data_IF_186578244091
#
_entry.id   IF_186578244091
#
_cell.length_a   1.000
_cell.length_b   1.000
_cell.length_c   1.000
_cell.angle_alpha   90.00
_cell.angle_beta   90.00
_cell.angle_gamma   90.00
#
_symmetry.space_group_name_H-M   'P 1'
#
loop_
_entity.id
_entity.type
_entity.pdbx_description
1 polymer ?
#
# COMPACT_ATOMS: atom_id res chain seq x y z
N UNK A 1 -0.56 28.46 25.84
CA UNK A 1 -0.23 27.51 25.18
C UNK A 1 -1.60 26.35 25.41
N UNK A 2 -1.66 26.02 26.67
CA UNK A 2 -2.81 24.84 26.99
C UNK A 2 -4.52 25.38 26.26
N UNK A 3 -4.42 26.84 26.72
CA UNK A 3 -5.81 27.15 26.58
C UNK A 3 -5.86 27.35 25.09
N UNK A 4 -5.00 27.73 24.31
CA UNK A 4 -5.05 27.70 22.26
C UNK A 4 -5.30 26.35 21.64
N UNK A 5 -4.69 25.53 22.86
CA UNK A 5 -5.17 23.80 22.59
C UNK A 5 -7.09 23.26 22.41
N UNK A 6 -6.81 23.98 23.81
CA UNK A 6 -8.38 23.44 23.82
C UNK A 6 -8.94 24.41 22.78
N UNK A 7 -8.78 25.03 22.42
CA UNK A 7 -9.57 26.08 21.30
C UNK A 7 -9.59 25.54 20.39
N UNK A 8 -8.32 25.28 19.57
CA UNK A 8 -8.28 24.36 18.53
C UNK A 8 -8.99 23.22 18.70
N UNK A 9 -8.98 22.42 19.72
CA UNK A 9 -9.84 21.24 19.65
C UNK A 9 -11.61 21.66 19.63
N UNK A 10 -11.99 22.58 20.12
CA UNK A 10 -13.11 23.46 20.11
C UNK A 10 -13.47 23.37 18.47
N UNK A 11 -12.76 24.32 17.63
CA UNK A 11 -13.37 24.56 16.71
C UNK A 11 -13.55 23.46 15.66
N UNK A 12 -12.17 22.47 15.84
CA UNK A 12 -12.36 20.89 15.25
C UNK A 12 -14.25 20.60 15.38
N UNK A 13 -13.99 20.23 17.03
CA UNK A 13 -15.74 20.19 17.74
C UNK A 13 -16.97 20.63 16.68
N UNK A 14 -16.89 22.22 16.48
CA UNK A 14 -17.78 22.76 16.06
C UNK A 14 -17.84 22.85 14.45
N UNK A 15 -17.14 22.52 13.96
CA UNK A 15 -16.54 21.66 12.32
C UNK A 15 -17.78 20.61 12.14
N UNK A 16 -17.35 19.80 13.31
CA UNK A 16 -18.08 18.29 13.36
C UNK A 16 -19.32 18.58 13.64
N UNK A 17 -19.70 19.64 15.04
CA UNK A 17 -21.49 19.28 14.91
C UNK A 17 -22.06 20.45 13.79
N UNK A 18 -21.29 20.96 12.71
CA UNK A 18 -21.73 21.97 11.73
C UNK A 18 -22.07 21.05 11.02
N UNK A 19 -21.23 19.85 10.85
CA UNK A 19 -21.17 19.31 9.31
C UNK A 19 -20.20 19.54 8.00
N UNK A 20 -19.45 20.83 8.68
CA UNK A 20 -18.60 21.72 7.84
C UNK A 20 -16.78 20.83 7.69
N UNK A 21 -16.92 20.47 6.46
CA UNK A 21 -15.57 20.12 6.69
C UNK A 21 -14.10 20.38 6.74
N UNK A 22 -13.17 19.84 7.14
CA UNK A 22 -11.87 20.49 7.11
C UNK A 22 -10.42 20.04 7.02
N UNK A 23 -9.70 20.60 6.99
CA UNK A 23 -8.14 20.16 6.93
C UNK A 23 -7.25 20.74 8.17
N UNK A 24 -7.49 19.22 8.77
CA UNK A 24 -6.43 19.96 10.18
C UNK A 24 -4.71 19.25 9.97
N UNK A 25 -3.81 20.42 9.98
CA UNK A 25 -2.33 20.54 9.62
C UNK A 25 -1.87 20.18 11.01
N UNK A 26 -1.18 19.75 11.04
CA UNK A 26 -0.48 19.37 12.24
C UNK A 26 1.38 18.45 12.06
N UNK A 27 1.88 19.67 12.70
CA UNK A 27 3.46 19.01 12.44
C UNK A 27 3.55 17.99 13.16
N UNK A 28 4.87 17.32 12.98
CA UNK A 28 5.90 16.19 13.68
C UNK A 28 5.06 16.48 15.20
N UNK A 29 4.64 16.14 16.32
CA UNK A 29 4.71 15.66 17.43
C UNK A 29 3.61 16.61 17.85
N UNK A 30 2.96 17.27 17.04
CA UNK A 30 1.80 17.92 17.58
C UNK A 30 0.40 17.60 17.69
N UNK A 31 0.24 16.08 17.69
CA UNK A 31 -0.53 15.04 18.41
C UNK A 31 -1.83 15.08 17.44
N UNK A 32 -1.77 14.70 16.07
CA UNK A 32 -2.60 14.44 15.21
C UNK A 32 -3.53 12.93 15.35
N UNK A 33 -2.79 11.95 15.87
CA UNK A 33 -3.88 11.34 16.72
C UNK A 33 -4.42 11.36 17.88
N UNK A 34 -3.97 12.48 18.72
CA UNK A 34 -4.65 12.64 19.75
C UNK A 34 -5.70 13.69 19.30
N UNK A 35 -5.43 14.37 18.63
CA UNK A 35 -6.95 15.73 17.84
C UNK A 35 -8.31 14.36 17.14
N UNK A 36 -7.76 13.70 16.35
CA UNK A 36 -8.34 11.79 15.80
C UNK A 36 -9.58 11.42 16.68
N UNK A 37 -8.50 10.74 17.98
CA UNK A 37 -9.32 10.26 19.10
C UNK A 37 -10.68 11.41 19.66
N UNK A 38 -9.82 12.52 20.13
CA UNK A 38 -10.68 13.20 20.73
C UNK A 38 -12.19 13.34 19.86
N UNK A 39 -12.16 13.80 18.28
CA UNK A 39 -12.75 13.98 17.61
C UNK A 39 -13.83 13.37 17.30
N UNK A 40 -13.29 11.74 17.63
CA UNK A 40 -14.12 10.58 17.82
C UNK A 40 -15.00 10.21 19.27
N UNK A 41 -14.43 10.48 20.56
CA UNK A 41 -15.20 10.97 21.51
C UNK A 41 -16.29 11.81 21.44
N UNK A 42 -15.84 13.28 20.83
CA UNK A 42 -17.19 14.00 20.48
C UNK A 42 -18.00 13.60 20.09
N UNK A 43 -18.11 12.98 18.54
CA UNK A 43 -19.24 12.62 17.96
C UNK A 43 -19.77 11.68 18.78
N UNK A 44 -19.01 10.70 19.82
CA UNK A 44 -19.42 9.46 20.33
C UNK A 44 -20.39 10.45 21.56
N UNK A 45 -20.10 11.28 21.93
CA UNK A 45 -20.69 11.73 22.65
C UNK A 45 -22.09 12.69 22.98
N UNK A 46 -22.46 13.52 21.80
CA UNK A 46 -22.97 13.98 21.21
C UNK A 46 -24.09 13.71 20.15
N UNK A 47 -23.43 12.65 19.11
CA UNK A 47 -24.40 11.79 18.12
C UNK A 47 -24.55 10.19 18.41
N UNK A 48 -23.73 9.62 19.48
CA UNK A 48 -23.83 8.19 19.63
C UNK A 48 -24.70 7.28 19.67
N UNK A 49 -26.21 8.03 20.70
CA UNK A 49 -27.24 6.99 20.61
C UNK A 49 -28.03 6.99 19.14
N UNK A 50 -28.31 8.45 18.49
CA UNK A 50 -28.61 8.87 16.97
C UNK A 50 -27.99 8.01 15.90
N UNK A 51 -26.56 7.45 16.00
CA UNK A 51 -25.76 6.68 15.54
C UNK A 51 -26.31 5.15 15.67
N UNK A 52 -26.58 4.89 16.77
CA UNK A 52 -26.78 3.53 16.71
C UNK A 52 -27.99 3.29 16.33
N UNK A 53 -29.24 4.37 16.87
CA UNK A 53 -30.70 4.37 16.33
C UNK A 53 -30.74 3.94 14.57
N UNK A 54 -29.98 4.72 14.30
CA UNK A 54 -29.77 4.62 12.57
C UNK A 54 -29.32 3.84 11.54
N UNK A 55 -28.18 3.06 12.88
CA UNK A 55 -27.30 2.32 11.92
C UNK A 55 -26.32 2.82 11.49
N UNK A 56 -26.13 3.62 11.91
CA UNK A 56 -24.64 5.06 11.29
C UNK A 56 -23.53 4.97 11.87
N UNK A 57 -22.34 4.99 11.72
CA UNK A 57 -21.34 4.54 11.72
C UNK A 57 -20.39 6.21 11.48
N UNK A 58 -19.22 6.17 12.24
CA UNK A 58 -18.25 7.00 11.87
C UNK A 58 -17.15 6.17 11.37
N UNK A 59 -16.41 6.47 10.28
CA UNK A 59 -15.45 5.98 9.47
C UNK A 59 -14.07 6.79 9.63
N UNK A 60 -12.96 6.19 10.16
CA UNK A 60 -12.24 6.45 10.80
C UNK A 60 -11.27 5.36 9.57
N UNK A 61 -10.34 5.85 8.68
CA UNK A 61 -9.42 5.99 7.71
C UNK A 61 -7.86 5.83 7.82
N UNK A 62 -7.17 4.73 7.63
CA UNK A 62 -5.89 5.08 8.17
C UNK A 62 -5.18 4.51 7.10
N UNK A 63 -3.46 4.88 6.66
CA UNK A 63 -2.95 4.19 5.74
C UNK A 63 -2.03 2.72 6.26
N UNK A 64 -1.90 2.78 7.70
CA UNK A 64 -1.04 1.39 7.91
C UNK A 64 -2.26 0.43 8.88
N UNK A 65 -1.69 -0.43 8.77
CA UNK A 65 -2.18 -1.37 9.79
C UNK A 65 -2.32 -1.33 11.36
N UNK A 66 -0.96 -0.86 11.52
CA UNK A 66 -0.25 -0.37 12.65
C UNK A 66 -1.17 0.65 13.37
N UNK A 67 -1.43 1.44 12.56
CA UNK A 67 -2.00 3.03 12.83
C UNK A 67 -3.63 2.60 13.29
N UNK A 68 -4.08 1.81 12.35
CA UNK A 68 -5.52 1.34 12.94
C UNK A 68 -5.36 0.49 14.05
N UNK A 69 -4.86 -0.29 14.49
CA UNK A 69 -4.64 -0.58 15.59
C UNK A 69 -4.23 0.04 16.95
N UNK A 70 -3.56 0.85 16.37
CA UNK A 70 -3.34 1.82 17.65
C UNK A 70 -4.41 3.10 18.21
N UNK A 71 -5.18 3.13 17.25
CA UNK A 71 -6.82 3.88 17.10
C UNK A 71 -7.64 2.67 18.11
N UNK A 72 -7.36 1.98 17.61
CA UNK A 72 -8.85 0.65 18.37
C UNK A 72 -8.14 0.60 19.61
N UNK A 73 -6.81 0.34 19.62
CA UNK A 73 -6.75 0.05 21.02
C UNK A 73 -7.12 1.04 22.25
N UNK A 74 -6.97 2.47 21.53
CA UNK A 74 -6.88 3.79 22.44
C UNK A 74 -8.90 3.99 22.65
N UNK A 75 -9.50 4.05 21.59
CA UNK A 75 -11.06 3.88 21.65
C UNK A 75 -11.71 2.77 21.94
N UNK A 76 -11.02 1.61 22.51
CA UNK A 76 -11.62 0.37 22.32
C UNK A 76 -12.73 -0.33 21.72
N UNK A 77 -13.42 -1.19 21.85
CA UNK A 77 -14.39 -1.82 21.08
C UNK A 77 -15.54 -1.35 21.23
N UNK A 78 -15.90 -0.35 20.30
CA UNK A 78 -17.09 0.64 20.22
C UNK A 78 -17.83 0.32 18.64
N UNK A 79 -19.14 -0.06 18.39
CA UNK A 79 -19.82 -1.00 17.06
C UNK A 79 -20.26 0.12 16.19
N UNK A 80 -20.03 1.23 16.67
CA UNK A 80 -20.81 2.83 15.85
C UNK A 80 -19.58 3.41 15.32
N UNK A 81 -18.25 2.68 15.77
CA UNK A 81 -17.10 3.41 14.98
C UNK A 81 -16.42 1.84 13.86
N UNK A 82 -16.37 2.48 12.51
CA UNK A 82 -15.57 1.56 11.56
C UNK A 82 -13.75 2.29 11.78
N UNK A 83 -12.94 2.07 12.08
CA UNK A 83 -11.17 1.59 12.10
C UNK A 83 -10.99 0.81 10.62
N UNK A 84 -10.61 1.45 9.93
CA UNK A 84 -10.07 0.26 8.78
C UNK A 84 -9.05 1.10 7.58
N UNK A 85 -8.23 0.19 6.64
CA UNK A 85 -7.23 0.59 5.58
C UNK A 85 -7.97 1.00 4.68
N UNK A 86 -7.38 2.17 4.08
CA UNK A 86 -8.43 2.33 2.94
C UNK A 86 -8.88 1.54 1.99
N UNK A 87 -7.87 0.62 1.41
CA UNK A 87 -7.91 -0.90 0.25
C UNK A 87 -8.92 -1.86 1.07
N UNK A 88 -8.79 -2.32 2.16
CA UNK A 88 -10.12 -2.88 3.37
C UNK A 88 -11.52 -2.44 3.26
N UNK A 89 -11.71 -0.77 3.25
CA UNK A 89 -12.77 -0.71 3.79
C UNK A 89 -13.59 -0.51 2.29
N UNK A 90 -12.70 0.31 0.84
CA UNK A 90 -13.56 0.39 -0.24
C UNK A 90 -14.01 -1.06 -0.94
N UNK A 91 -12.51 -2.05 -1.06
CA UNK A 91 -13.13 -3.26 -0.99
C UNK A 91 -14.41 -3.67 -0.39
N UNK A 92 -14.25 -3.88 0.95
CA UNK A 92 -15.74 -3.96 1.51
C UNK A 92 -17.07 -3.59 0.82
N UNK A 93 -16.90 -1.92 0.83
CA UNK A 93 -17.98 -1.33 0.32
C UNK A 93 -18.46 -2.03 -1.13
N UNK A 94 -17.89 -2.06 -2.01
CA UNK A 94 -17.78 -2.39 -3.46
C UNK A 94 -18.08 -3.89 -3.69
N UNK A 95 -17.12 -4.49 -2.94
CA UNK A 95 -17.37 -6.16 -3.31
C UNK A 95 -18.79 -6.86 -4.06
N UNK A 96 -19.98 -6.29 -3.60
CA UNK A 96 -21.26 -6.81 -3.67
C UNK A 96 -21.49 -6.49 -4.98
N UNK A 97 -20.87 -5.30 -5.20
CA UNK A 97 -21.40 -4.65 -6.55
C UNK A 97 -20.81 -5.22 -8.20
N UNK A 98 -20.80 -6.90 -7.80
CA UNK A 98 -20.17 -7.19 -9.36
C UNK A 98 -20.61 -7.30 -10.45
N UNK A 99 -21.74 -6.71 -10.55
CA UNK A 99 -22.30 -5.89 -12.20
C UNK A 99 -21.07 -4.57 -13.03
N UNK A 100 -20.90 -4.26 -11.85
CA UNK A 100 -20.35 -2.71 -11.76
C UNK A 100 -18.98 -3.01 -11.59
N UNK A 101 -18.34 -3.76 -10.97
CA UNK A 101 -16.86 -4.09 -11.12
C UNK A 101 -16.66 -4.90 -12.44
N UNK A 102 -17.37 -5.53 -13.17
CA UNK A 102 -17.53 -6.74 -14.21
C UNK A 102 -17.42 -6.01 -15.18
N UNK A 103 -18.16 -4.58 -15.53
CA UNK A 103 -17.93 -3.54 -16.51
C UNK A 103 -16.79 -2.85 -16.18
N UNK A 104 -16.39 -2.44 -15.31
CA UNK A 104 -14.93 -1.46 -15.25
C UNK A 104 -13.68 -2.41 -15.31
N UNK A 105 -13.61 -3.84 -15.12
CA UNK A 105 -12.79 -4.78 -15.56
C UNK A 105 -12.75 -5.14 -16.56
N UNK A 106 -13.77 -5.09 -17.63
CA UNK A 106 -13.82 -4.69 -19.02
C UNK A 106 -13.36 -3.68 -19.60
N UNK A 107 -13.95 -2.53 -19.32
CA UNK A 107 -12.92 -1.50 -19.75
C UNK A 107 -11.69 -1.35 -19.41
N UNK A 108 -11.17 -2.11 -18.19
CA UNK A 108 -9.56 -2.21 -17.50
C UNK A 108 -9.03 -2.76 -19.29
N UNK A 109 -9.39 -4.02 -19.18
CA UNK A 109 -9.04 -5.26 -20.13
C UNK A 109 -8.90 -4.70 -21.62
N UNK A 110 -9.92 -3.60 -22.05
CA UNK A 110 -9.69 -3.17 -23.24
C UNK A 110 -9.04 -2.24 -23.53
N UNK A 111 -8.57 -1.08 -22.08
CA UNK A 111 -7.15 -0.71 -22.25
C UNK A 111 -6.13 -1.19 -22.39
N UNK A 112 -6.26 -2.14 -21.68
CA UNK A 112 -4.91 -3.35 -21.42
C UNK A 112 -4.59 -3.97 -22.75
N UNK A 113 -5.42 -4.71 -23.61
CA UNK A 113 -5.66 -5.12 -25.26
C UNK A 113 -4.87 -3.80 -26.17
N UNK A 114 -5.43 -2.61 -26.22
CA UNK A 114 -5.20 -1.64 -26.93
C UNK A 114 -3.36 -1.18 -26.40
N UNK A 115 -3.13 -1.13 -25.21
CA UNK A 115 -1.47 -0.98 -24.82
C UNK A 115 -0.80 -2.59 -25.44
N UNK A 116 -0.74 -3.51 -25.33
CA UNK A 116 -0.16 -4.11 -25.78
C UNK A 116 -0.36 -4.53 -28.00
N UNK A 117 -1.65 -4.45 -28.05
CA UNK A 117 -1.32 -4.29 -29.44
C UNK A 117 -0.16 -2.91 -29.93
N UNK A 118 -0.04 -2.17 -29.47
CA UNK A 118 0.82 -1.12 -29.82
C UNK A 118 1.89 -1.56 -29.80
N UNK A 119 2.77 -2.34 -28.39
CA UNK A 119 3.56 -3.16 -28.31
C UNK A 119 4.47 -4.01 -29.60
N UNK A 120 2.99 -4.93 -29.42
CA UNK A 120 3.30 -6.23 -30.62
C UNK A 120 3.60 -5.44 -31.50
N UNK A 121 2.76 -4.34 -32.37
CA UNK A 121 3.09 -3.59 -33.65
C UNK A 121 4.49 -2.83 -33.64
N UNK A 122 4.97 -2.39 -32.53
CA UNK A 122 6.02 -1.80 -32.06
C UNK A 122 7.26 -3.25 -32.47
N UNK A 123 6.97 -3.76 -32.21
CA UNK A 123 8.06 -5.49 -31.97
C UNK A 123 8.86 -5.45 -33.33
N UNK A 124 10.16 -5.80 -33.76
CA UNK A 124 10.75 -6.57 -34.84
C UNK A 124 10.05 -7.44 -35.33
N UNK A 125 9.22 -8.43 -34.65
CA UNK A 125 8.64 -9.74 -34.94
C UNK A 125 7.21 -9.23 -34.91
N UNK A 126 6.66 -8.37 -35.37
CA UNK A 126 5.33 -8.13 -35.63
C UNK A 126 4.77 -8.34 -36.78
N UNK A 127 5.79 -8.26 -37.96
CA UNK A 127 5.39 -9.19 -38.96
C UNK A 127 5.02 -10.51 -39.59
N UNK A 128 5.63 -11.22 -38.00
CA UNK A 128 5.25 -12.48 -37.98
C UNK A 128 3.72 -12.87 -37.45
N UNK A 129 2.89 -12.08 -37.02
CA UNK A 129 1.83 -12.38 -36.22
C UNK A 129 0.66 -12.53 -37.67
N UNK A 130 1.01 -12.41 -38.79
CA UNK A 130 0.68 -12.39 -39.95
C UNK A 130 0.42 -14.08 -40.12
N UNK A 131 1.42 -14.75 -39.98
CA UNK A 131 1.75 -15.98 -40.47
C UNK A 131 0.90 -16.79 -39.57
N UNK A 132 -0.19 -17.84 -39.82
CA UNK A 132 -1.06 -18.40 -38.82
C UNK A 132 -0.01 -19.66 -37.84
N UNK A 133 0.97 -20.33 -38.48
CA UNK A 133 1.78 -21.16 -38.14
C UNK A 133 2.80 -20.54 -36.96
N UNK A 134 3.39 -19.58 -37.09
CA UNK A 134 4.22 -18.73 -36.06
C UNK A 134 3.40 -18.71 -34.68
N UNK A 135 2.02 -18.14 -34.67
CA UNK A 135 1.11 -17.73 -34.11
C UNK A 135 0.38 -18.92 -33.62
N UNK A 136 0.23 -19.94 -33.92
CA UNK A 136 -0.16 -21.26 -33.58
C UNK A 136 0.88 -22.12 -32.79
N UNK A 137 2.07 -22.08 -33.00
CA UNK A 137 3.26 -22.46 -32.45
C UNK A 137 3.53 -21.41 -31.06
N UNK A 138 3.78 -20.40 -31.02
CA UNK A 138 3.87 -19.79 -30.01
C UNK A 138 2.57 -19.73 -28.64
N UNK A 139 1.54 -19.79 -29.03
CA UNK A 139 0.14 -20.17 -27.95
C UNK A 139 -0.09 -21.98 -27.36
N UNK A 140 0.78 -22.80 -28.04
CA UNK A 140 0.86 -23.81 -27.74
C UNK A 140 1.54 -23.67 -26.74
N UNK A 141 0.29 -24.80 -25.73
CA UNK A 141 0.62 -25.09 -24.56
C UNK A 141 1.82 -25.83 -23.71
N UNK A 142 2.68 -26.72 -24.56
CA UNK A 142 3.67 -27.51 -24.73
C UNK A 142 4.72 -26.67 -24.63
N UNK A 143 4.46 -25.62 -25.65
CA UNK A 143 5.67 -24.43 -25.77
C UNK A 143 5.83 -23.64 -25.00
N UNK A 144 4.96 -22.82 -24.52
CA UNK A 144 4.63 -21.76 -23.39
C UNK A 144 5.53 -22.73 -22.08
N UNK A 145 4.62 -24.08 -21.56
CA UNK A 145 5.66 -24.69 -20.46
C UNK A 145 7.06 -24.28 -20.76
N UNK A 146 7.82 -24.86 -21.70
CA UNK A 146 9.05 -24.63 -21.93
C UNK A 146 9.42 -23.27 -21.89
N UNK A 147 8.58 -22.30 -22.71
CA UNK A 147 9.12 -20.83 -22.44
C UNK A 147 9.27 -20.47 -21.15
N UNK A 148 8.14 -20.43 -20.44
CA UNK A 148 7.91 -19.78 -19.52
C UNK A 148 9.32 -20.81 -18.04
N UNK A 149 9.38 -21.89 -18.28
CA UNK A 149 10.57 -22.90 -17.81
C UNK A 149 11.93 -21.75 -17.65
N UNK A 150 12.46 -21.11 -19.24
CA UNK A 150 13.29 -20.84 -19.08
C UNK A 150 13.16 -18.91 -19.52
N UNK A 151 12.65 -18.57 -19.46
CA UNK A 151 11.98 -17.41 -19.69
C UNK A 151 12.97 -16.20 -18.97
N UNK A 152 13.13 -16.59 -17.97
CA UNK A 152 14.52 -15.99 -16.88
C UNK A 152 15.88 -15.97 -17.09
N UNK A 153 15.81 -17.01 -17.76
CA UNK A 153 17.54 -18.35 -18.27
C UNK A 153 18.37 -16.90 -18.72
N UNK A 154 19.34 -17.05 -19.00
CA UNK A 154 20.57 -16.50 -19.58
C UNK A 154 19.99 -16.83 -21.26
N UNK A 155 20.63 -15.37 -22.06
CA UNK A 155 20.29 -15.42 -23.48
C UNK A 155 20.76 -16.96 -23.95
N UNK A 156 21.51 -17.21 -24.04
CA UNK A 156 22.28 -18.44 -24.33
C UNK A 156 21.79 -19.75 -24.19
N UNK A 157 21.38 -20.20 -22.92
CA UNK A 157 20.82 -21.19 -22.28
C UNK A 157 18.95 -21.10 -23.14
N UNK A 158 18.54 -20.14 -22.71
CA UNK A 158 16.83 -19.32 -23.71
C UNK A 158 17.25 -19.82 -25.16
N UNK A 159 18.63 -19.63 -26.13
CA UNK A 159 18.57 -19.84 -27.38
C UNK A 159 18.13 -21.82 -27.71
N UNK A 160 19.22 -21.93 -26.73
CA UNK A 160 19.87 -23.56 -26.62
C UNK A 160 18.68 -24.21 -26.28
N UNK A 161 17.74 -24.15 -25.60
CA UNK A 161 16.57 -24.66 -25.14
C UNK A 161 15.01 -24.00 -26.17
N UNK A 162 14.87 -23.30 -26.38
CA UNK A 162 13.99 -22.77 -27.38
C UNK A 162 14.04 -23.60 -28.82
N UNK A 163 15.27 -23.86 -29.13
CA UNK A 163 15.26 -24.06 -30.59
C UNK A 163 15.25 -25.92 -30.50
N UNK A 164 16.13 -26.21 -29.54
CA UNK A 164 15.90 -27.46 -28.72
C UNK A 164 14.83 -28.49 -28.80
N UNK A 165 13.29 -27.75 -28.56
CA UNK A 165 12.37 -27.61 -28.73
C UNK A 165 11.64 -27.66 -30.19
N UNK A 166 11.54 -26.55 -30.81
CA UNK A 166 11.17 -26.65 -32.33
C UNK A 166 12.48 -25.44 -32.98
N UNK A 167 12.95 -26.54 -34.35
CA UNK A 167 14.09 -25.45 -34.75
C UNK A 167 13.22 -24.55 -35.85
N UNK A 168 12.00 -24.33 -35.64
CA UNK A 168 11.45 -23.44 -36.58
C UNK A 168 11.20 -21.92 -35.80
N UNK A 169 11.88 -21.70 -34.52
CA UNK A 169 11.83 -19.95 -33.97
C UNK A 169 13.52 -19.73 -34.44
N UNK A 170 14.70 -20.90 -34.54
CA UNK A 170 15.77 -20.19 -34.85
C UNK A 170 16.12 -19.03 -35.37
N UNK A 171 15.37 -18.69 -36.53
CA UNK A 171 15.41 -17.26 -37.30
C UNK A 171 14.98 -16.55 -36.47
N UNK A 172 14.13 -16.47 -35.59
CA UNK A 172 13.31 -15.37 -34.50
C UNK A 172 14.24 -15.46 -33.46
N UNK A 173 15.12 -16.01 -33.13
CA UNK A 173 16.06 -15.68 -31.86
C UNK A 173 17.18 -14.85 -31.90
N UNK A 174 17.32 -14.00 -33.05
CA UNK A 174 18.44 -13.14 -33.73
C UNK A 174 18.63 -12.00 -31.98
N UNK A 175 17.25 -11.53 -32.08
CA UNK A 175 17.09 -11.20 -30.34
C UNK A 175 16.09 -11.75 -29.33
N UNK A 176 16.73 -11.80 -28.38
CA UNK A 176 15.73 -13.36 -27.36
C UNK A 176 15.18 -11.81 -26.78
N UNK A 177 15.53 -11.03 -26.18
CA UNK A 177 14.95 -9.86 -25.56
C UNK A 177 13.54 -9.50 -26.35
N UNK A 178 13.33 -9.39 -27.58
CA UNK A 178 12.17 -8.96 -28.81
C UNK A 178 11.39 -10.34 -28.17
N UNK A 179 12.22 -11.40 -28.76
CA UNK A 179 11.36 -12.41 -28.82
C UNK A 179 10.65 -13.00 -27.44
N UNK A 180 11.16 -12.48 -26.00
CA UNK A 180 10.68 -12.72 -24.75
C UNK A 180 9.43 -12.26 -25.13
N UNK A 181 9.65 -10.53 -25.29
CA UNK A 181 8.62 -9.69 -24.80
C UNK A 181 7.46 -9.95 -25.55
N UNK A 182 7.66 -10.39 -26.99
CA UNK A 182 6.47 -10.83 -28.25
C UNK A 182 5.39 -11.52 -27.78
N UNK A 183 6.36 -12.86 -27.53
CA UNK A 183 5.68 -13.99 -26.86
C UNK A 183 4.78 -13.75 -25.95
N UNK A 184 5.39 -12.83 -24.51
CA UNK A 184 4.72 -12.35 -23.43
C UNK A 184 3.19 -11.69 -23.56
N UNK A 185 3.71 -10.95 -25.09
CA UNK A 185 2.48 -10.06 -25.20
C UNK A 185 1.33 -11.03 -25.97
N UNK A 186 1.70 -11.20 -26.97
CA UNK A 186 0.65 -12.50 -27.49
C UNK A 186 0.11 -13.27 -26.86
N UNK A 187 0.69 -14.04 -25.70
CA UNK A 187 -0.26 -14.89 -24.69
C UNK A 187 -1.24 -14.27 -24.05
N UNK A 188 -0.57 -13.04 -23.71
CA UNK A 188 -1.67 -11.85 -22.69
C UNK A 188 -2.89 -11.60 -23.40
N UNK A 189 -2.39 -11.21 -24.72
CA UNK A 189 -3.46 -10.62 -25.62
C UNK A 189 -4.69 -11.86 -25.53
N UNK A 190 -3.97 -13.21 -25.99
CA UNK A 190 -4.71 -13.94 -26.08
C UNK A 190 -5.32 -14.48 -25.16
N UNK A 191 -4.71 -14.30 -23.88
CA UNK A 191 -6.05 -14.44 -22.50
C UNK A 191 -6.80 -13.91 -22.19
N UNK A 192 -6.57 -12.28 -22.15
CA UNK A 192 -7.48 -11.07 -22.20
C UNK A 192 -8.71 -11.13 -23.08
N UNK A 193 -7.79 -11.94 -24.61
CA UNK A 193 -9.18 -11.70 -25.10
C UNK A 193 -10.60 -12.46 -24.96
N UNK A 194 -9.97 -13.89 -24.38
CA UNK A 194 -10.83 -14.78 -23.45
C UNK A 194 -11.47 -14.40 -22.64
N UNK A 195 -11.12 -13.90 -21.46
CA UNK A 195 -11.53 -13.06 -20.36
C UNK A 195 -12.43 -11.78 -20.78
N UNK A 196 -12.42 -11.07 -22.01
CA UNK A 196 -13.41 -10.30 -22.50
C UNK A 196 -14.43 -10.64 -23.18
N UNK A 197 -14.74 -11.80 -23.88
CA UNK A 197 -15.32 -12.46 -24.65
C UNK A 197 -16.36 -13.35 -23.59
N UNK A 198 -15.69 -13.75 -22.76
CA UNK A 198 -16.33 -14.69 -21.00
C UNK A 198 -17.85 -13.48 -20.71
N UNK A 199 -17.13 -12.79 -20.48
CA UNK A 199 -17.34 -11.11 -20.24
C UNK A 199 -19.06 -10.68 -21.12
N UNK A 200 -18.55 -10.30 -22.22
CA UNK A 200 -19.75 -10.61 -23.60
C UNK A 200 -20.63 -11.52 -23.26
N UNK A 201 -20.43 -12.87 -23.41
CA UNK A 201 -21.39 -13.99 -23.31
C UNK A 201 -22.21 -14.02 -21.85
N UNK A 202 -21.94 -13.11 -20.85
CA UNK A 202 -21.99 -13.06 -19.73
C UNK A 202 -21.95 -14.43 -18.54
N UNK A 203 -20.58 -14.69 -19.03
CA UNK A 203 -19.75 -16.19 -17.96
C UNK A 203 -18.80 -15.64 -17.84
N UNK A 204 -19.00 -14.27 -16.73
CA UNK A 204 -17.76 -14.18 -16.54
C UNK A 204 -17.84 -14.15 -14.98
N UNK A 205 -16.58 -15.00 -14.37
CA UNK A 205 -16.18 -14.98 -12.77
C UNK A 205 -16.87 -13.64 -11.95
N UNK A 206 -16.81 -13.80 -10.65
CA UNK A 206 -16.37 -12.82 -9.38
C UNK A 206 -14.74 -11.64 -10.12
N UNK A 207 -15.15 -10.59 -9.63
CA UNK A 207 -14.00 -9.63 -9.71
C UNK A 207 -13.49 -9.87 -8.25
N UNK A 208 -12.32 -10.18 -7.92
CA UNK A 208 -11.71 -10.62 -6.57
C UNK A 208 -10.28 -9.47 -6.56
N UNK A 209 -10.17 -9.11 -5.27
CA UNK A 209 -9.16 -8.46 -4.74
C UNK A 209 -8.57 -9.17 -4.15
N UNK A 210 -6.84 -9.31 -4.34
CA UNK A 210 -6.00 -9.82 -3.25
C UNK A 210 -5.25 -9.54 -3.26
N UNK A 211 -4.94 -8.73 -1.69
CA UNK A 211 -4.13 -7.63 -1.17
C UNK A 211 -2.98 -8.11 -0.61
N UNK A 212 -2.64 -9.55 -0.56
CA UNK A 212 -1.23 -10.55 -0.51
C UNK A 212 -0.61 -10.34 -1.59
N UNK A 213 -0.90 -10.38 -2.58
CA UNK A 213 -0.19 -10.68 -4.56
C UNK A 213 0.26 -9.25 -4.97
N UNK A 214 -0.68 -7.96 -4.65
CA UNK A 214 -0.92 -6.48 -5.32
C UNK A 214 -0.32 -6.66 -6.54
N UNK A 215 -1.28 -7.50 -7.60
CA UNK A 215 -0.73 -7.37 -8.45
C UNK A 215 -2.03 -7.60 -9.70
N UNK A 216 -2.29 -7.00 -10.38
CA UNK A 216 -3.20 -7.64 -11.71
C UNK A 216 -2.98 -8.75 -12.24
N UNK A 217 -4.14 -9.60 -12.49
CA UNK A 217 -3.82 -10.84 -12.84
C UNK A 217 -5.60 -10.60 -14.03
N UNK A 218 -5.57 -9.88 -14.65
CA UNK A 218 -7.04 -9.24 -15.14
C UNK A 218 -7.67 -10.63 -16.04
N UNK A 219 -6.72 -11.66 -16.25
CA UNK A 219 -6.80 -12.90 -17.08
C UNK A 219 -7.79 -14.09 -16.03
N UNK A 220 -7.80 -13.91 -14.73
CA UNK A 220 -8.03 -14.43 -13.63
C UNK A 220 -9.11 -13.94 -12.89
N UNK A 221 -9.52 -12.46 -13.21
CA UNK A 221 -10.62 -11.42 -12.64
C UNK A 221 -10.18 -10.90 -11.02
N UNK A 222 -8.22 -10.68 -10.96
CA UNK A 222 -7.84 -10.60 -9.62
C UNK A 222 -7.03 -9.35 -10.01
N UNK A 223 -7.63 -8.19 -9.07
CA UNK A 223 -7.30 -7.11 -9.47
C UNK A 223 -6.21 -6.43 -8.08
N UNK A 224 -4.93 -5.77 -8.31
CA UNK A 224 -4.32 -4.86 -7.48
C UNK A 224 -4.68 -3.61 -6.70
N UNK A 225 -3.80 -3.24 -6.00
CA UNK A 225 -4.45 -1.67 -5.19
C UNK A 225 -4.74 -0.73 -5.72
N UNK A 226 -4.23 -0.70 -6.75
CA UNK A 226 -4.14 0.30 -7.75
C UNK A 226 -5.44 0.54 -8.63
N UNK A 227 -5.58 -0.90 -9.11
CA UNK A 227 -6.78 -1.25 -9.73
C UNK A 227 -7.95 -1.20 -8.99
N UNK A 228 -8.08 -1.93 -7.87
CA UNK A 228 -9.51 -1.77 -6.84
C UNK A 228 -9.71 0.13 -6.70
N UNK A 229 -8.33 0.93 -6.40
CA UNK A 229 -8.49 2.33 -6.24
C UNK A 229 -9.61 3.21 -7.59
N UNK A 230 -8.73 3.04 -8.31
CA UNK A 230 -9.12 3.11 -9.98
C UNK A 230 -11.17 2.87 -10.17
N UNK A 231 -11.01 1.46 -9.78
CA UNK A 231 -12.83 1.28 -10.13
C UNK A 231 -13.50 1.16 -8.69
N UNK A 232 -13.18 1.61 -8.10
CA UNK A 232 -13.92 2.19 -6.93
C UNK A 232 -14.25 3.92 -7.37
N UNK A 233 -13.15 4.63 -7.47
CA UNK A 233 -13.41 6.16 -8.00
C UNK A 233 -14.60 5.77 -9.08
N UNK A 234 -14.26 4.95 -10.38
CA UNK A 234 -15.09 5.05 -11.60
C UNK A 234 -16.60 4.81 -10.93
N UNK A 235 -16.48 3.65 -10.14
CA UNK A 235 -17.91 3.15 -9.50
C UNK A 235 -18.82 4.30 -8.96
N UNK A 236 -17.64 4.92 -7.50
CA UNK A 236 -18.65 5.58 -6.70
C UNK A 236 -18.87 7.15 -7.13
N UNK A 237 -17.98 7.65 -7.94
CA UNK A 237 -18.08 9.20 -8.49
C UNK A 237 -19.40 8.89 -9.35
N UNK A 238 -19.84 8.19 -10.73
CA UNK A 238 -20.51 7.61 -11.41
C UNK A 238 -21.62 7.25 -11.20
N UNK A 239 -22.29 6.80 -9.67
CA UNK A 239 -23.15 6.28 -9.00
C UNK A 239 -23.76 7.31 -7.96
N UNK A 240 -24.91 7.93 -8.08
CA UNK A 240 -25.38 8.26 -7.03
C UNK A 240 -26.12 7.72 -6.35
N UNK A 241 -26.36 6.72 -6.23
CA UNK A 241 -27.04 5.67 -5.55
C UNK A 241 -26.00 5.04 -3.95
N UNK A 242 -24.86 5.22 -4.78
CA UNK A 242 -23.75 4.71 -4.04
C UNK A 242 -23.07 6.08 -3.13
N UNK A 243 -22.73 7.27 -3.64
CA UNK A 243 -23.28 8.44 -2.82
C UNK A 243 -23.57 8.32 -1.51
N UNK A 244 -24.73 8.55 -2.27
CA UNK A 244 -25.95 8.18 -1.20
C UNK A 244 -25.83 7.33 -0.08
N UNK A 245 -26.04 6.27 -0.56
CA UNK A 245 -25.25 4.89 0.55
C UNK A 245 -24.04 4.86 1.30
N UNK A 246 -23.30 5.49 0.75
CA UNK A 246 -22.15 5.60 1.81
C UNK A 246 -22.29 7.34 2.68
N UNK A 247 -22.95 8.04 2.18
CA UNK A 247 -22.84 9.43 3.45
C UNK A 247 -24.23 9.12 4.52
N UNK A 248 -25.39 8.07 3.57
CA UNK A 248 -25.95 7.94 4.58
C UNK A 248 -25.50 6.63 6.10
N UNK A 249 -24.88 6.06 5.47
CA UNK A 249 -24.13 5.18 6.62
C UNK A 249 -23.04 5.46 6.88
N UNK A 250 -22.20 6.52 6.62
CA UNK A 250 -21.28 7.29 7.28
C UNK A 250 -20.59 8.93 7.27
N UNK A 251 -21.76 9.31 8.47
CA UNK A 251 -22.00 10.37 8.12
C UNK A 251 -20.58 11.37 8.76
N UNK A 252 -20.08 10.47 9.65
CA UNK A 252 -18.85 11.13 9.73
C UNK A 252 -17.07 10.48 9.15
N UNK A 253 -16.46 11.03 8.20
CA UNK A 253 -15.36 10.16 7.84
C UNK A 253 -13.89 11.01 8.18
N UNK A 254 -13.00 10.48 8.82
CA UNK A 254 -12.14 10.75 9.52
C UNK A 254 -11.01 10.56 8.85
N UNK A 255 -9.91 10.66 8.15
CA UNK A 255 -8.98 10.54 7.25
C UNK A 255 -7.59 11.04 8.15
N UNK A 256 -6.78 9.69 8.60
CA UNK A 256 -5.15 9.84 9.00
C UNK A 256 -4.25 10.34 8.11
N UNK A 257 -3.18 11.33 8.22
CA UNK A 257 -2.04 10.99 7.36
C UNK A 257 -2.59 11.16 5.83
N UNK A 258 -3.49 12.26 5.81
CA UNK A 258 -3.78 12.40 4.68
C UNK A 258 -2.68 12.75 3.76
N UNK A 259 -2.13 13.41 3.45
CA UNK A 259 -0.75 13.63 2.46
C UNK A 259 -0.59 12.13 2.13
N UNK A 260 -0.33 10.87 2.60
CA UNK A 260 -0.28 9.69 1.57
C UNK A 260 -0.92 9.13 1.43
N UNK A 261 -2.65 9.92 0.94
CA UNK A 261 -3.65 9.30 0.70
C UNK A 261 -3.94 9.62 -0.90
N UNK A 262 -3.84 8.34 -1.82
CA UNK A 262 -3.56 8.38 -2.65
C UNK A 262 -5.25 9.66 -3.46
N UNK A 263 -5.17 9.77 -4.84
CA UNK A 263 -5.86 10.95 -5.43
C UNK A 263 -7.21 10.74 -5.30
N UNK A 264 -7.46 9.33 -5.91
CA UNK A 264 -8.60 8.86 -6.24
C UNK A 264 -9.36 8.56 -5.30
N UNK A 265 -8.90 8.57 -4.20
CA UNK A 265 -9.43 8.24 -2.89
C UNK A 265 -10.49 10.08 -2.50
N UNK A 266 -9.19 10.57 -2.40
CA UNK A 266 -9.66 12.39 -2.04
C UNK A 266 -11.34 12.72 -3.34
N UNK A 267 -11.11 12.10 -4.09
CA UNK A 267 -11.90 12.58 -5.59
C UNK A 267 -13.12 11.60 -5.21
N UNK A 268 -12.62 10.61 -4.41
CA UNK A 268 -13.82 9.42 -3.98
C UNK A 268 -14.64 10.31 -3.32
N UNK A 269 -14.16 11.10 -2.09
CA UNK A 269 -14.81 11.82 -0.77
C UNK A 269 -15.34 12.86 -1.56
N UNK A 270 -14.71 13.65 -2.11
CA UNK A 270 -15.16 15.07 -2.81
C UNK A 270 -16.34 14.69 -3.12
N UNK A 271 -16.35 13.99 -4.56
CA UNK A 271 -17.56 13.38 -4.88
C UNK A 271 -18.72 13.27 -3.73
N UNK A 272 -18.46 12.40 -2.84
CA UNK A 272 -19.73 12.06 -2.07
C UNK A 272 -19.81 13.47 -1.06
N UNK A 273 -19.11 14.20 -0.80
CA UNK A 273 -19.30 15.76 0.13
C UNK A 273 -20.32 16.35 -0.70
N UNK A 274 -19.62 16.43 -2.51
CA UNK A 274 -20.41 17.52 -3.28
C UNK A 274 -21.64 17.03 -3.29
N UNK A 275 -22.23 15.75 -3.47
CA UNK A 275 -23.65 14.91 -3.52
C UNK A 275 -24.25 15.17 -2.37
N UNK A 276 -23.92 15.44 -0.72
CA UNK A 276 -24.70 15.45 0.44
C UNK A 276 -24.31 17.22 0.58
N UNK A 277 -23.56 18.00 0.28
CA UNK A 277 -23.57 19.59 0.63
C UNK A 277 -25.19 19.85 0.69
N UNK A 278 -25.71 19.77 0.07
CA UNK A 278 -27.59 20.37 0.08
C UNK A 278 -28.16 19.79 1.27
N UNK A 279 -27.64 18.59 1.72
CA UNK A 279 -28.39 17.35 3.21
C UNK A 279 -28.07 18.35 4.31
N UNK A 280 -26.58 18.51 4.42
CA UNK A 280 -26.03 18.96 5.38
C UNK A 280 -25.63 18.26 6.38
N UNK A 281 -25.35 16.63 5.67
CA UNK A 281 -25.19 15.01 6.80
C UNK A 281 -24.25 14.22 7.12
N UNK A 282 -22.88 15.18 5.92
CA UNK A 282 -22.01 14.29 5.63
C UNK A 282 -20.34 15.67 5.89
N UNK A 283 -20.00 14.97 6.70
CA UNK A 283 -18.47 15.51 7.07
C UNK A 283 -17.55 14.71 6.98
N UNK A 284 -16.35 15.62 6.85
CA UNK A 284 -15.10 15.07 6.43
C UNK A 284 -13.96 15.59 6.78
N UNK A 285 -13.08 15.13 8.28
CA UNK A 285 -11.77 15.65 8.73
C UNK A 285 -10.81 14.81 8.14
N UNK A 286 -9.75 15.77 7.73
CA UNK A 286 -8.51 15.02 6.96
C UNK A 286 -7.34 16.07 8.43
N UNK A 287 -6.97 15.10 8.81
CA UNK A 287 -5.37 14.94 9.64
C UNK A 287 -4.01 14.58 8.78
N UNK A 288 -2.90 15.76 8.84
CA UNK A 288 -2.06 15.02 8.30
C UNK A 288 -0.92 16.59 8.80
N UNK A 289 -0.12 16.23 7.87
CA UNK A 289 1.40 17.22 7.96
C UNK A 289 1.87 16.86 6.07
N UNK A 290 1.59 18.25 5.50
CA UNK A 290 1.48 18.15 3.68
C UNK A 290 3.23 17.77 3.52
N UNK A 291 4.23 18.55 4.52
CA UNK A 291 5.76 17.84 4.42
C UNK A 291 6.21 16.73 4.50
N UNK A 292 5.41 15.50 5.52
CA UNK A 292 5.17 14.19 5.58
C UNK A 292 4.72 13.38 4.33
N UNK A 293 4.75 13.72 3.29
CA UNK A 293 4.59 12.67 2.09
C UNK A 293 5.80 12.27 2.07
N UNK A 294 5.86 10.83 2.70
CA UNK A 294 7.34 10.21 2.64
C UNK A 294 7.04 9.00 1.47
N UNK A 295 5.78 8.40 0.41
CA UNK A 295 5.66 7.79 -0.11
C UNK A 295 5.83 7.84 -1.55
N UNK A 296 5.38 9.53 -2.03
CA UNK A 296 5.75 10.23 -2.70
C UNK A 296 4.64 9.90 -4.28
N UNK A 297 3.43 8.73 -3.64
CA UNK A 297 2.54 8.52 -4.34
C UNK A 297 1.10 9.27 -3.94
N UNK A 298 1.30 10.06 -2.51
CA UNK A 298 -0.04 10.08 -1.93
C UNK A 298 -0.65 11.75 -2.44
N UNK A 299 -1.30 12.39 -2.26
CA UNK A 299 -1.57 13.87 -2.68
C UNK A 299 -1.20 14.69 -2.14
N UNK A 300 0.17 14.84 -1.15
CA UNK A 300 0.91 15.83 -0.15
C UNK A 300 -0.09 16.90 -0.17
N UNK A 301 -0.68 17.81 -0.73
CA UNK A 301 -1.03 18.65 -0.73
C UNK A 301 -3.06 18.26 -1.56
N UNK A 302 -3.56 18.63 -0.31
CA UNK A 302 -5.42 18.23 -0.90
C UNK A 302 -5.46 19.11 -1.73
N UNK A 303 -6.05 18.56 -3.04
CA UNK A 303 -6.41 19.21 -4.09
C UNK A 303 -8.01 19.95 -3.69
N UNK A 304 -8.26 20.98 -4.25
CA UNK A 304 -9.33 21.94 -3.95
C UNK A 304 -9.57 22.22 -2.32
N UNK A 305 -8.40 22.51 -1.40
CA UNK A 305 -7.57 22.99 0.44
C UNK A 305 -8.89 24.11 0.70
N UNK A 306 -8.73 24.67 -0.62
CA UNK A 306 -9.98 26.42 -0.45
C UNK A 306 -11.54 25.67 -0.06
N UNK A 307 -11.79 24.56 -0.55
CA UNK A 307 -13.53 24.23 -0.17
C UNK A 307 -13.38 23.59 1.65
N UNK A 308 -12.33 23.20 2.32
CA UNK A 308 -12.04 22.67 3.54
C UNK A 308 -12.02 24.23 4.41
N UNK A 309 -12.16 23.89 5.72
CA UNK A 309 -11.65 24.98 6.69
C UNK A 309 -10.72 24.45 7.16
N UNK A 310 -9.33 25.25 6.76
CA UNK A 310 -8.11 24.98 7.22
C UNK A 310 -7.99 25.24 9.25
N UNK A 311 -7.59 24.08 9.45
CA UNK A 311 -7.19 24.56 11.34
C UNK A 311 -6.08 23.88 11.36
N UNK A 312 -4.99 24.63 11.85
CA UNK A 312 -3.32 24.98 11.59
C UNK A 312 -3.16 24.32 13.66
N UNK A 313 -2.41 23.70 14.02
CA UNK A 313 -1.48 23.55 15.16
C UNK A 313 -0.38 23.41 15.42
N UNK A 314 0.35 24.52 15.41
CA UNK A 314 1.81 24.44 15.70
C UNK A 314 2.26 24.20 17.13
N UNK A 315 1.85 23.42 17.91
CA UNK A 315 2.13 23.27 19.21
C UNK A 315 2.85 21.41 19.03
N UNK A 316 4.02 21.45 19.34
CA UNK A 316 4.50 20.44 19.40
C UNK A 316 5.04 19.94 21.21
N UNK A 317 4.22 18.48 21.40
CA UNK A 317 4.58 18.01 22.62
C UNK A 317 5.22 16.98 22.93
N UNK A 318 5.73 16.78 21.91
CA UNK A 318 7.08 15.30 21.81
C UNK A 318 8.08 15.89 22.37
N UNK A 319 8.50 17.03 21.50
CA UNK A 319 10.12 17.50 21.68
C UNK A 319 10.89 18.68 22.10
N UNK A 320 11.63 19.15 22.80
CA UNK A 320 12.14 20.26 23.38
C UNK A 320 12.28 21.41 22.18
N UNK A 321 12.34 22.79 22.81
CA UNK A 321 12.17 23.88 22.00
C UNK A 321 13.56 23.68 20.85
N UNK A 322 14.56 23.44 21.15
CA UNK A 322 15.86 23.24 20.18
C UNK A 322 16.12 22.02 19.23
N UNK A 323 14.85 20.74 19.44
CA UNK A 323 14.55 20.04 18.35
C UNK A 323 13.62 20.50 17.40
N UNK A 324 12.32 21.17 18.15
CA UNK A 324 11.58 22.05 17.33
C UNK A 324 12.21 23.25 16.18
N UNK A 325 12.95 23.61 17.01
CA UNK A 325 13.81 24.87 15.84
C UNK A 325 14.33 23.88 15.22
N UNK A 326 15.19 22.84 15.60
CA UNK A 326 16.01 22.22 14.65
C UNK A 326 14.69 21.74 13.01
N UNK A 327 13.70 21.36 13.49
CA UNK A 327 12.59 20.40 12.59
C UNK A 327 11.95 21.58 11.73
N UNK A 328 11.75 23.41 12.35
CA UNK A 328 11.36 24.72 11.56
C UNK A 328 12.31 24.89 10.27
N UNK A 329 13.84 24.64 10.91
CA UNK A 329 15.33 24.63 10.21
C UNK A 329 14.79 23.99 8.80
N UNK A 330 14.56 22.63 8.91
CA UNK A 330 14.28 21.10 8.36
C UNK A 330 13.38 21.87 7.05
N UNK A 331 12.08 21.76 7.63
CA UNK A 331 11.07 22.37 7.09
C UNK A 331 10.47 23.22 6.01
N UNK A 332 11.72 24.42 6.40
CA UNK A 332 11.81 25.63 5.84
C UNK A 332 10.36 26.35 5.10
N UNK A 333 8.96 26.42 5.68
CA UNK A 333 7.86 26.49 4.85
C UNK A 333 7.22 27.40 6.07
N UNK A 334 7.89 27.90 6.90
CA UNK A 334 7.44 29.04 7.62
C UNK A 334 6.13 28.76 8.59
N UNK A 335 5.97 27.35 8.98
CA UNK A 335 4.80 27.00 9.75
C UNK A 335 4.77 27.92 11.39
N UNK A 336 6.11 27.80 12.08
CA UNK A 336 6.64 28.23 13.14
C UNK A 336 6.10 27.51 14.16
N UNK A 337 6.03 26.03 14.04
CA UNK A 337 5.77 25.02 14.98
C UNK A 337 6.92 25.81 16.66
N UNK A 338 6.14 25.18 17.79
CA UNK A 338 6.63 25.73 19.01
C UNK A 338 6.68 24.50 19.91
N UNK A 339 7.51 24.46 20.85
CA UNK A 339 7.49 23.34 21.94
C UNK A 339 6.35 23.96 22.88
N UNK A 340 5.49 23.35 23.04
CA UNK A 340 5.08 23.15 24.43
C UNK A 340 5.26 23.40 25.84
N UNK A 341 6.71 22.88 25.74
CA UNK A 341 7.54 22.42 27.04
C UNK A 341 8.34 23.90 27.07
N UNK A 342 8.07 25.18 27.97
CA UNK A 342 8.92 26.05 28.10
C UNK A 342 9.82 26.08 28.91
N UNK A 343 9.99 25.13 29.60
CA UNK A 343 10.62 24.97 30.91
C UNK A 343 11.82 23.70 30.82
N UNK A 344 11.28 22.91 29.62
CA UNK A 344 12.51 21.82 29.15
C UNK A 344 13.47 22.03 28.17
N UNK A 345 14.60 22.79 28.36
CA UNK A 345 15.48 22.72 27.82
C UNK A 345 16.64 21.82 27.49
N UNK A 346 16.35 20.76 28.18
CA UNK A 346 16.90 19.22 27.60
C UNK A 346 17.43 18.92 26.22
N UNK A 347 16.85 19.31 25.21
CA UNK A 347 17.53 18.96 23.95
C UNK A 347 18.52 19.18 23.43
N UNK A 348 19.46 18.46 22.69
CA UNK A 348 20.50 18.87 21.84
C UNK A 348 20.23 18.00 20.74
N UNK A 349 21.18 18.76 19.81
CA UNK A 349 21.15 17.64 18.67
C UNK A 349 22.46 17.68 17.97
N UNK A 350 23.40 17.03 17.41
CA UNK A 350 24.96 16.96 16.90
C UNK A 350 24.77 16.18 15.76
N UNK A 351 25.95 17.22 14.92
CA UNK A 351 26.12 16.54 13.40
C UNK A 351 27.29 15.59 13.69
N UNK A 352 27.37 14.60 13.30
CA UNK A 352 28.96 13.87 13.04
C UNK A 352 29.18 13.49 11.26
N UNK A 353 30.13 13.55 11.20
CA UNK A 353 30.80 13.71 9.79
C UNK A 353 31.93 11.94 10.26
N UNK A 354 31.53 11.37 9.34
CA UNK A 354 32.53 10.02 9.29
C UNK A 354 32.82 9.45 7.78
N UNK A 355 33.95 8.76 7.68
CA UNK A 355 34.03 8.01 6.21
C UNK A 355 33.72 7.21 6.16
N UNK A 356 34.62 5.94 4.91
CA UNK A 356 33.19 4.71 4.58
C UNK A 356 33.96 3.79 5.58
N UNK A 357 34.53 3.79 6.41
CA UNK A 357 35.15 2.89 7.84
C UNK A 357 34.49 3.19 8.45
N UNK A 358 33.16 3.71 9.10
CA UNK A 358 32.39 4.10 10.15
C UNK A 358 31.97 2.88 10.39
N UNK A 359 32.09 2.94 11.84
CA UNK A 359 31.34 1.50 12.40
C UNK A 359 30.99 2.44 13.55
N UNK A 360 28.55 1.79 13.17
CA UNK A 360 27.78 2.44 13.83
C UNK A 360 28.04 1.59 15.50
N UNK A 361 28.45 0.41 15.92
CA UNK A 361 28.49 -0.23 16.97
C UNK A 361 29.30 0.46 17.72
N UNK A 362 30.66 0.57 17.36
CA UNK A 362 32.00 0.75 18.00
C UNK A 362 31.35 2.81 18.09
N UNK A 363 30.73 3.44 17.74
CA UNK A 363 30.38 4.64 17.75
C UNK A 363 29.43 4.80 18.81
N UNK A 364 28.25 3.71 19.09
CA UNK A 364 27.59 3.92 19.83
C UNK A 364 27.75 3.27 21.16
N UNK A 365 28.91 2.43 21.37
CA UNK A 365 29.75 2.27 22.94
C UNK A 365 30.74 3.39 22.77
N UNK A 366 30.92 3.97 22.52
CA UNK A 366 32.15 5.14 22.46
C UNK A 366 31.15 6.54 23.43
N UNK A 367 30.20 6.67 22.79
CA UNK A 367 29.65 7.51 23.47
C UNK A 367 27.97 7.12 24.20
N UNK A 368 28.10 5.89 24.74
CA UNK A 368 27.38 5.49 25.47
C UNK A 368 25.70 5.26 25.45
N UNK A 369 25.29 5.17 24.00
CA UNK A 369 24.29 5.50 23.26
C UNK A 369 23.65 3.84 23.23
N UNK A 370 24.22 2.85 23.90
CA UNK A 370 24.13 1.35 23.41
C UNK A 370 22.24 0.84 23.57
N UNK A 371 22.17 1.26 24.76
CA UNK A 371 21.04 1.09 25.61
C UNK A 371 19.44 1.90 25.52
N UNK A 372 19.95 2.81 25.31
CA UNK A 372 18.93 4.29 24.82
C UNK A 372 18.61 4.82 23.73
N UNK A 373 19.17 3.97 22.73
CA UNK A 373 18.96 4.93 21.09
C UNK A 373 18.13 3.85 20.07
N UNK A 374 17.46 5.00 19.66
CA UNK A 374 16.84 4.30 18.31
C UNK A 374 17.77 4.99 17.17
N UNK A 375 18.02 3.48 15.82
CA UNK A 375 18.84 4.00 15.07
C UNK A 375 18.21 3.94 13.70
N UNK A 376 18.17 4.92 12.99
CA UNK A 376 17.56 5.18 11.70
C UNK A 376 18.45 4.71 10.28
N UNK A 377 18.48 3.73 10.01
CA UNK A 377 19.15 3.72 8.73
C UNK A 377 18.35 3.67 7.62
N UNK A 378 19.10 4.58 6.61
CA UNK A 378 18.33 5.09 5.33
C UNK A 378 18.88 3.91 3.96
N UNK A 379 19.42 2.53 4.20
CA UNK A 379 19.94 1.65 2.96
C UNK A 379 19.51 -0.06 4.09
N UNK A 380 18.76 -0.63 3.35
CA UNK A 380 18.22 -1.96 3.68
C UNK A 380 19.47 -2.97 3.85
N UNK A 381 20.52 -2.52 3.23
CA UNK A 381 22.40 -3.03 3.27
C UNK A 381 22.51 -2.74 4.79
N UNK A 382 22.66 -1.62 4.91
CA UNK A 382 22.93 -1.12 6.02
C UNK A 382 22.23 -1.55 7.26
N UNK A 383 20.99 -1.73 7.21
CA UNK A 383 20.29 -2.41 7.99
C UNK A 383 20.56 -3.97 8.17
N UNK A 384 20.71 -4.52 7.07
CA UNK A 384 21.29 -5.88 7.05
C UNK A 384 22.76 -6.10 8.10
N UNK A 385 23.54 -5.25 7.77
CA UNK A 385 24.77 -5.01 8.14
C UNK A 385 25.06 -5.15 9.90
N UNK A 386 24.46 -4.41 10.27
CA UNK A 386 23.79 -3.81 11.63
C UNK A 386 23.52 -5.39 12.45
N UNK A 387 22.28 -6.32 11.71
CA UNK A 387 21.69 -6.96 12.18
C UNK A 387 22.62 -8.09 11.86
N UNK A 388 23.09 -8.19 11.23
CA UNK A 388 24.55 -9.69 10.73
C UNK A 388 23.54 -10.73 10.39
N UNK A 389 22.45 -9.66 8.99
CA UNK A 389 21.98 -10.80 7.94
C UNK A 389 22.27 -10.19 6.66
N UNK A 390 23.19 -9.68 6.35
CA UNK A 390 24.00 -8.78 4.99
C UNK A 390 24.56 -9.88 3.79
N UNK A 391 25.09 -11.22 4.38
CA UNK A 391 25.41 -12.07 3.32
C UNK A 391 23.79 -13.27 2.83
N UNK A 392 23.22 -12.96 3.46
CA UNK A 392 21.64 -13.54 3.00
C UNK A 392 20.71 -12.60 2.38
N UNK A 393 20.77 -11.78 3.09
CA UNK A 393 20.51 -10.66 1.98
C UNK A 393 20.65 -10.32 0.81
N UNK A 394 22.15 -10.19 0.41
CA UNK A 394 22.86 -10.65 -1.05
C UNK A 394 22.70 -11.64 -1.62
N UNK A 395 22.59 -13.16 -0.63
CA UNK A 395 22.40 -14.18 -1.61
C UNK A 395 20.76 -14.14 -2.18
N UNK A 396 20.14 -13.83 -1.41
CA UNK A 396 18.12 -13.24 -2.07
C UNK A 396 18.48 -12.87 -3.18
N UNK A 397 19.34 -11.27 -2.79
CA UNK A 397 19.00 -10.31 -3.90
C UNK A 397 19.39 -11.10 -5.04
N UNK A 398 20.54 -12.23 -5.54
CA UNK A 398 20.66 -13.12 -6.39
C UNK A 398 19.65 -13.89 -7.27
N UNK A 399 18.45 -14.11 -6.33
CA UNK A 399 17.67 -14.84 -6.97
C UNK A 399 16.67 -14.29 -7.85
N UNK A 400 16.41 -14.94 -8.98
CA UNK A 400 15.79 -14.48 -10.39
C UNK A 400 14.39 -13.38 -9.62
N UNK A 401 13.91 -14.45 -8.69
CA UNK A 401 12.65 -13.35 -8.27
C UNK A 401 12.74 -11.71 -7.57
N UNK A 402 13.96 -11.77 -6.86
CA UNK A 402 13.97 -10.20 -6.33
C UNK A 402 14.95 -9.69 -6.58
N UNK A 403 15.56 -9.91 -7.77
CA UNK A 403 16.63 -9.48 -9.25
C UNK A 403 16.24 -8.16 -9.70
N UNK A 404 16.61 -7.36 -10.12
CA UNK A 404 16.10 -5.93 -11.11
C UNK A 404 15.22 -5.38 -10.33
N UNK A 405 15.39 -4.46 -9.64
CA UNK A 405 15.04 -3.53 -8.18
C UNK A 405 13.77 -4.17 -7.65
N UNK A 406 12.88 -5.53 -7.40
CA UNK A 406 11.87 -6.35 -6.68
C UNK A 406 12.81 -6.84 -5.57
N UNK A 407 14.17 -6.74 -4.80
CA UNK A 407 14.20 -6.47 -3.70
C UNK A 407 13.75 -6.12 -2.24
N UNK A 408 12.75 -4.96 -2.95
CA UNK A 408 11.90 -4.46 -1.37
C UNK A 408 11.13 -5.43 -1.54
N UNK A 409 10.73 -6.49 -2.14
CA UNK A 409 9.82 -7.36 -1.85
C UNK A 409 10.23 -8.45 -0.84
N UNK A 410 11.72 -8.48 -0.96
CA UNK A 410 12.28 -9.30 0.01
C UNK A 410 12.17 -8.41 1.50
N UNK A 411 12.50 -7.26 1.47
CA UNK A 411 12.56 -6.85 2.87
C UNK A 411 11.53 -6.87 3.24
N UNK A 412 10.13 -6.58 2.74
CA UNK A 412 9.11 -6.58 2.97
C UNK A 412 8.28 -7.58 3.44
N UNK A 413 8.75 -8.96 2.96
CA UNK A 413 8.30 -10.44 3.30
C UNK A 413 9.76 -10.64 4.18
N UNK A 414 10.54 -10.44 4.40
CA UNK A 414 11.50 -10.50 5.55
C UNK A 414 11.21 -10.22 7.12
N UNK A 415 10.92 -8.68 6.93
CA UNK A 415 10.19 -7.64 8.10
C UNK A 415 9.00 -8.33 8.60
N UNK A 416 7.92 -8.54 7.80
CA UNK A 416 6.78 -9.17 7.99
C UNK A 416 6.79 -10.31 8.57
N UNK A 417 7.14 -10.45 9.55
CA UNK A 417 7.01 -11.85 11.07
C UNK A 417 5.67 -13.23 10.04
N UNK A 418 4.68 -12.83 9.06
CA UNK A 418 3.47 -13.11 9.22
C UNK A 418 3.87 -14.01 8.21
N UNK A 419 3.87 -15.78 8.62
CA UNK A 419 4.25 -16.76 7.33
C UNK A 419 3.48 -16.56 6.16
N UNK A 420 1.95 -15.92 6.78
CA UNK A 420 0.71 -16.01 4.93
C UNK A 420 1.19 -15.25 4.12
N UNK A 421 1.85 -13.86 4.31
CA UNK A 421 2.37 -12.91 3.10
C UNK A 421 3.98 -13.11 2.82
N UNK A 422 4.79 -14.29 3.31
CA UNK A 422 5.44 -14.44 2.91
C UNK A 422 5.55 -15.36 1.16
N UNK A 423 6.50 -15.03 0.58
CA UNK A 423 6.46 -15.75 -1.07
C UNK A 423 6.44 -17.27 -0.28
N UNK A 424 6.52 -17.89 -1.40
CA UNK A 424 6.53 -19.77 -0.70
C UNK A 424 7.71 -20.22 -0.78
N UNK A 425 8.46 -19.99 -1.62
CA UNK A 425 10.13 -20.10 -1.28
C UNK A 425 10.59 -19.59 0.11
N UNK A 426 10.15 -18.30 0.53
CA UNK A 426 10.85 -17.61 1.73
C UNK A 426 10.31 -18.92 3.15
N UNK A 427 9.13 -19.33 3.16
CA UNK A 427 8.79 -19.83 3.56
C UNK A 427 9.06 -21.04 4.11
N UNK A 428 8.91 -22.21 2.91
CA UNK A 428 9.91 -23.00 2.70
C UNK A 428 11.27 -23.07 3.52
N UNK A 429 12.14 -22.17 3.63
CA UNK A 429 13.49 -21.95 4.22
C UNK A 429 12.67 -22.03 5.44
N UNK A 430 12.23 -20.84 5.60
CA UNK A 430 11.61 -20.66 7.69
C UNK A 430 11.44 -22.12 8.17
N UNK A 431 10.01 -22.71 7.27
CA UNK A 431 9.95 -24.06 8.18
C UNK A 431 10.71 -24.79 7.78
N UNK A 432 11.61 -25.04 6.71
CA UNK A 432 13.07 -26.06 7.01
C UNK A 432 14.35 -25.44 8.25
N UNK A 433 14.32 -24.36 9.09
CA UNK A 433 15.17 -23.78 9.52
C UNK A 433 14.23 -24.15 10.91
N UNK A 434 12.81 -23.60 11.26
CA UNK A 434 12.43 -24.49 12.25
C UNK A 434 11.76 -25.79 12.36
N UNK A 435 12.04 -26.44 11.38
CA UNK A 435 12.54 -28.28 11.78
C UNK A 435 13.87 -28.15 12.27
N UNK A 436 15.07 -27.99 11.38
CA UNK A 436 16.17 -27.97 12.21
C UNK A 436 16.68 -27.69 13.49
N UNK A 437 15.65 -26.23 13.68
CA UNK A 437 15.91 -26.04 15.23
C UNK A 437 15.29 -27.54 16.13
N UNK A 438 14.02 -27.38 15.77
CA UNK A 438 12.80 -28.41 16.36
C UNK A 438 13.84 -29.46 16.67
N UNK A 439 14.23 -30.32 15.61
CA UNK A 439 15.04 -31.49 15.48
C UNK A 439 16.59 -31.40 16.51
N UNK A 440 16.70 -30.51 16.49
CA UNK A 440 18.08 -30.17 17.32
C UNK A 440 17.80 -29.76 19.07
N UNK A 441 16.75 -29.55 19.18
CA UNK A 441 16.26 -29.64 20.71
C UNK A 441 16.32 -30.83 21.44
N UNK A 442 17.21 -30.81 22.40
CA UNK A 442 17.10 -31.73 23.14
C UNK A 442 15.81 -32.44 23.95
N UNK A 443 15.11 -31.31 24.12
CA UNK A 443 13.93 -31.22 24.76
C UNK A 443 12.21 -31.79 23.58
N UNK A 444 12.66 -31.82 22.57
CA UNK A 444 11.93 -31.98 21.45
C UNK A 444 11.48 -33.80 21.05
N UNK A 445 10.29 -34.19 21.58
CA UNK A 445 9.79 -35.25 21.20
C UNK A 445 10.07 -35.96 19.64
N UNK A 446 10.05 -37.24 19.42
CA UNK A 446 9.96 -37.52 17.93
C UNK A 446 8.04 -37.57 17.49
N UNK A 447 7.30 -37.34 17.81
CA UNK A 447 5.89 -37.51 18.22
C UNK A 447 5.63 -35.53 17.62
N UNK A 448 6.29 -34.74 18.65
CA UNK A 448 6.77 -33.36 18.01
C UNK A 448 6.56 -33.04 16.49
N UNK A 449 8.45 -33.39 16.46
CA UNK A 449 9.08 -33.78 14.79
C UNK A 449 8.35 -33.85 13.91
N UNK A 450 7.35 -35.56 13.94
CA UNK A 450 6.40 -36.21 13.07
C UNK A 450 5.44 -35.15 12.53
N UNK A 451 4.65 -34.60 13.85
CA UNK A 451 3.74 -33.15 14.03
C UNK A 451 3.44 -32.72 12.90
N UNK A 452 5.01 -31.81 13.29
CA UNK A 452 5.32 -30.85 12.32
C UNK A 452 5.32 -30.84 10.62
N UNK A 453 6.36 -32.04 10.63
CA UNK A 453 6.16 -32.59 9.40
C UNK A 453 4.90 -32.25 8.55
N UNK A 454 4.01 -33.49 9.13
CA UNK A 454 2.76 -33.69 8.76
C UNK A 454 1.83 -32.29 8.37
N UNK A 455 1.99 -30.83 9.27
CA UNK A 455 1.60 -29.97 9.27
C UNK A 455 2.02 -29.02 8.43
N UNK A 456 3.16 -29.32 8.11
CA UNK A 456 3.73 -27.91 6.80
C UNK A 456 3.84 -28.66 4.98
#
# INVERSE_FOLDING_TARGET
>A
NKQLEIDIQQEINECLDNFESFCFDAGAGAGKTYALQKSIEHILKSEGEILKLSNQKILCITYTNAAKNEILDRLGKNSSVVVSTIHEFLWGFIAIQQELLTEEHKNKIKGELEKIEQKINGNSLSSNVEQNEFRERICDEDFLKVFYSVSSSPAKTFKEVIKGFDEYFSPYLSSVKSFRDFVKDINKKYKLGITLKEIEDKKSKKVIYNPVQNRDKLENYVISHDTLLLYCENIITSQNLLKRLFSDRYPYVLVDEYQDTDEKVVNIIDSIREYSNSKQNFVVGFFGDSLQNIYGSGVGVLPNKEEYKSIEKIFNRRSSSQIVELIEKIRNDNFGQQSIYTDFDNGSYNFYVADDNFDLDIFLQENSLINNTACLLMKNDDISKARGFDELLSALKKFPRFSGGNYENVTNEFLQTNLQQMGWFLRDVLTFIDFIQKSSDPNSTVKEIVQFISSS
#
